data_IF_414894395672
#
_entry.id   IF_414894395672
#
_cell.length_a   1.000
_cell.length_b   1.000
_cell.length_c   1.000
_cell.angle_alpha   90.00
_cell.angle_beta   90.00
_cell.angle_gamma   90.00
#
_symmetry.space_group_name_H-M   'P 1'
#
loop_
_entity.id
_entity.type
_entity.pdbx_description
1 polymer ?
#
# COMPACT_ATOMS: atom_id res chain seq x y z
N UNK A 1 -18.94 21.00 -25.15
CA UNK A 1 -17.53 21.47 -26.04
C UNK A 1 -16.75 20.67 -25.28
N UNK A 2 -16.56 19.33 -26.03
CA UNK A 2 -14.72 19.05 -25.41
C UNK A 2 -13.82 19.46 -25.68
N UNK A 3 -13.11 19.71 -24.73
CA UNK A 3 -11.48 19.90 -24.73
C UNK A 3 -10.90 18.85 -25.41
N UNK A 4 -10.35 18.83 -26.51
CA UNK A 4 -9.18 18.27 -26.90
C UNK A 4 -8.01 18.14 -25.74
N UNK A 5 -7.47 17.66 -24.70
CA UNK A 5 -6.47 17.92 -24.34
C UNK A 5 -5.31 17.15 -25.61
N UNK A 6 -4.56 18.07 -25.66
CA UNK A 6 -3.20 18.01 -26.46
C UNK A 6 -2.39 17.43 -25.66
N UNK A 7 -1.73 16.60 -26.20
CA UNK A 7 -0.09 16.05 -25.40
C UNK A 7 1.16 16.76 -24.85
N UNK A 8 1.19 16.56 -23.82
CA UNK A 8 2.34 18.12 -23.45
C UNK A 8 3.45 17.47 -24.32
N UNK A 9 4.30 18.70 -24.71
CA UNK A 9 5.37 18.76 -25.44
C UNK A 9 7.24 17.80 -24.89
N UNK A 10 6.66 16.84 -24.37
CA UNK A 10 7.57 16.77 -23.44
C UNK A 10 7.86 15.06 -23.89
N UNK A 11 7.06 13.95 -24.82
CA UNK A 11 7.46 12.84 -25.28
C UNK A 11 6.68 12.09 -24.72
N UNK A 12 6.03 12.74 -23.09
CA UNK A 12 5.49 11.56 -22.31
C UNK A 12 3.82 11.33 -22.36
N UNK A 13 3.06 10.40 -22.59
CA UNK A 13 1.93 10.03 -22.59
C UNK A 13 1.63 10.10 -21.10
N UNK A 14 0.38 11.23 -20.73
CA UNK A 14 -0.40 11.41 -19.69
C UNK A 14 -1.46 9.63 -19.49
N UNK A 15 -1.08 8.85 -18.77
CA UNK A 15 -2.02 7.94 -18.46
C UNK A 15 -2.86 8.25 -16.90
N UNK A 16 -3.94 8.43 -17.31
CA UNK A 16 -5.18 8.25 -16.19
C UNK A 16 -5.17 7.21 -15.27
N UNK A 17 -4.25 7.06 -14.04
CA UNK A 17 -4.83 5.88 -12.96
C UNK A 17 -6.24 6.38 -12.21
N UNK A 18 -6.96 5.44 -12.96
CA UNK A 18 -8.44 5.69 -11.50
C UNK A 18 -7.80 4.89 -10.61
N UNK A 19 -7.81 5.82 -9.75
CA UNK A 19 -7.15 5.09 -7.99
C UNK A 19 -7.94 5.49 -7.17
N UNK A 20 -8.79 5.05 -6.40
CA UNK A 20 -9.33 5.68 -4.76
C UNK A 20 -8.95 5.42 -3.82
N UNK A 21 -8.70 6.47 -2.89
CA UNK A 21 -7.70 5.91 -1.50
C UNK A 21 -8.87 6.06 -0.05
N UNK A 22 -8.99 5.00 0.60
CA UNK A 22 -9.61 4.69 1.47
C UNK A 22 -8.61 5.04 2.55
N UNK A 23 -9.01 6.06 3.87
CA UNK A 23 -8.39 6.13 5.03
C UNK A 23 -8.91 4.89 5.99
N UNK A 24 -8.08 4.58 6.69
CA UNK A 24 -8.60 3.13 7.78
C UNK A 24 -8.50 3.76 9.01
N UNK A 25 -9.62 4.00 9.64
CA UNK A 25 -9.91 4.30 11.02
C UNK A 25 -9.96 3.01 11.48
N UNK A 26 -9.73 2.95 13.27
CA UNK A 26 -9.79 2.20 14.15
C UNK A 26 -11.31 2.13 14.31
N UNK A 27 -11.91 1.28 15.21
CA UNK A 27 -13.17 0.62 15.65
C UNK A 27 -13.80 2.17 16.58
N UNK A 28 -13.37 2.70 17.11
CA UNK A 28 -13.15 3.19 18.26
C UNK A 28 -13.59 4.97 17.83
N UNK A 29 -14.05 5.81 17.81
CA UNK A 29 -14.52 7.43 17.54
C UNK A 29 -13.21 8.40 18.22
N UNK A 30 -13.23 7.44 18.83
CA UNK A 30 -11.98 8.37 19.87
C UNK A 30 -10.12 7.92 19.51
N UNK A 31 -10.10 6.97 18.72
CA UNK A 31 -8.48 6.52 18.48
C UNK A 31 -8.41 7.68 17.03
N UNK A 32 -7.17 8.14 16.81
CA UNK A 32 -6.92 8.50 15.29
C UNK A 32 -6.14 7.36 14.73
N UNK A 33 -5.72 6.01 15.26
CA UNK A 33 -4.60 5.48 15.07
C UNK A 33 -4.35 3.72 14.70
N UNK A 34 -4.26 3.14 14.87
CA UNK A 34 -4.16 1.72 14.58
C UNK A 34 -2.89 1.30 15.83
N UNK A 35 -3.13 0.43 16.39
CA UNK A 35 -1.79 -0.15 17.44
C UNK A 35 -1.20 -1.25 16.76
N UNK A 36 0.17 -1.32 16.61
CA UNK A 36 1.28 -2.77 16.23
C UNK A 36 0.05 -3.55 16.32
N UNK A 37 0.12 -4.50 17.07
CA UNK A 37 -1.10 -5.48 17.34
C UNK A 37 -2.57 -6.09 16.22
N UNK A 38 -2.87 -4.88 15.67
CA UNK A 38 -4.13 -4.97 14.63
C UNK A 38 -3.45 -4.76 13.22
N UNK A 39 -2.07 -4.66 12.96
CA UNK A 39 -1.22 -4.79 11.38
C UNK A 39 -1.16 -6.05 11.00
N UNK A 40 -1.31 -6.96 11.45
CA UNK A 40 -1.80 -8.43 10.62
C UNK A 40 -3.01 -8.67 10.69
N UNK A 41 -4.10 -8.37 11.78
CA UNK A 41 -5.21 -8.66 11.05
C UNK A 41 -5.96 -7.64 9.70
N UNK A 42 -5.33 -6.37 10.10
CA UNK A 42 -5.46 -5.60 8.84
C UNK A 42 -5.27 -6.09 7.51
N UNK A 43 -3.90 -6.71 7.35
CA UNK A 43 -3.34 -6.94 6.01
C UNK A 43 -3.94 -8.04 5.68
N UNK A 44 -4.70 -9.51 6.30
CA UNK A 44 -5.49 -10.28 6.37
C UNK A 44 -6.61 -9.89 6.05
N UNK A 45 -7.45 -9.07 6.19
CA UNK A 45 -8.80 -8.79 6.18
C UNK A 45 -8.57 -7.62 4.39
N UNK A 46 -7.60 -7.30 3.92
CA UNK A 46 -7.68 -6.54 2.68
C UNK A 46 -6.84 -7.57 1.63
N UNK A 47 -5.89 -8.58 2.14
CA UNK A 47 -4.96 -9.41 1.05
C UNK A 47 -5.66 -10.93 1.18
N UNK A 48 -6.34 -11.20 0.43
CA UNK A 48 -6.82 -12.66 0.28
C UNK A 48 -5.40 -13.24 -0.27
N UNK A 49 -5.25 -12.64 -1.39
CA UNK A 49 -4.20 -13.30 -2.94
C UNK A 49 -2.73 -12.66 -2.56
N UNK A 50 -1.69 -13.34 -2.83
CA UNK A 50 0.02 -13.30 -2.85
C UNK A 50 -0.04 -11.93 -2.65
N UNK A 51 0.78 -10.91 -1.97
CA UNK A 51 1.31 -9.37 -2.20
C UNK A 51 2.64 -9.26 -1.77
N UNK A 52 3.34 -8.30 -2.06
CA UNK A 52 4.72 -7.83 -1.72
C UNK A 52 4.66 -6.89 -0.73
N UNK A 53 5.63 -7.27 0.44
CA UNK A 53 5.79 -6.24 1.55
C UNK A 53 6.79 -5.79 1.65
N UNK A 54 6.88 -4.56 2.10
CA UNK A 54 7.97 -3.80 2.37
C UNK A 54 7.54 -2.81 3.26
N UNK A 55 9.17 -2.94 4.59
CA UNK A 55 9.07 -3.07 6.28
C UNK A 55 9.69 -1.99 5.89
N UNK A 56 9.61 -0.77 6.55
CA UNK A 56 10.76 0.37 6.77
C UNK A 56 10.96 0.21 8.50
N UNK A 57 11.75 -0.22 9.22
CA UNK A 57 12.04 -0.46 10.38
C UNK A 57 13.29 0.99 10.89
N UNK A 58 13.44 1.16 12.31
CA UNK A 58 14.70 1.85 12.93
C UNK A 58 15.74 2.01 11.92
N UNK A 59 16.35 0.92 11.92
CA UNK A 59 17.52 0.08 11.85
C UNK A 59 17.83 -0.02 9.86
N UNK A 60 16.66 -0.40 9.30
CA UNK A 60 16.67 -1.62 8.25
C UNK A 60 15.59 -1.68 7.79
N UNK A 61 15.35 -2.28 6.52
CA UNK A 61 14.39 -2.07 5.29
C UNK A 61 14.04 -3.68 5.71
N UNK A 62 13.17 -4.38 5.60
CA UNK A 62 13.01 -5.84 5.32
C UNK A 62 11.96 -5.81 3.88
N UNK A 63 12.15 -6.58 2.76
CA UNK A 63 11.50 -7.11 1.91
C UNK A 63 11.05 -8.49 1.66
N UNK A 64 9.92 -8.37 1.40
CA UNK A 64 9.62 -9.79 1.71
C UNK A 64 7.95 -10.08 0.87
N UNK A 65 7.18 -11.36 1.55
CA UNK A 65 5.79 -11.20 0.23
C UNK A 65 4.62 -11.91 1.71
N UNK A 66 3.58 -11.49 1.23
CA UNK A 66 2.38 -11.96 1.90
C UNK A 66 1.78 -13.51 1.23
N UNK A 67 2.25 -14.43 1.75
CA UNK A 67 1.60 -15.54 1.37
C UNK A 67 1.01 -16.38 2.48
N UNK A 68 -0.08 -17.30 2.45
CA UNK A 68 -0.98 -18.31 2.77
C UNK A 68 -1.42 -17.56 4.47
N UNK A 69 -1.77 -16.36 4.64
CA UNK A 69 -1.90 -15.41 6.00
C UNK A 69 -0.17 -14.59 6.70
N UNK A 70 0.53 -15.02 5.83
CA UNK A 70 2.26 -15.20 6.94
C UNK A 70 3.20 -13.92 5.82
N UNK A 71 3.73 -13.34 6.71
CA UNK A 71 4.91 -12.32 6.34
C UNK A 71 6.01 -13.28 6.11
N UNK A 72 6.39 -13.21 4.89
CA UNK A 72 7.73 -14.14 4.45
C UNK A 72 8.30 -13.26 4.11
N UNK A 73 9.62 -13.05 4.62
CA UNK A 73 10.99 -11.71 4.56
C UNK A 73 11.65 -12.76 4.23
N UNK A 74 12.45 -12.35 3.12
CA UNK A 74 13.74 -12.71 2.60
C UNK A 74 14.99 -12.95 3.31
N UNK A 75 15.32 -11.54 4.66
CA UNK A 75 16.07 -11.81 5.67
C UNK A 75 15.46 -12.61 7.08
N UNK A 76 16.68 -13.27 7.58
CA UNK A 76 16.35 -14.57 8.64
C UNK A 76 15.92 -13.26 10.41
N UNK A 77 16.26 -11.99 9.99
CA UNK A 77 15.76 -11.08 11.00
C UNK A 77 14.39 -11.14 11.60
N UNK A 78 14.10 -11.58 12.46
CA UNK A 78 12.81 -11.42 12.90
C UNK A 78 12.00 -10.00 12.72
N UNK A 79 10.69 -10.29 12.11
CA UNK A 79 10.28 -8.83 12.46
C UNK A 79 9.36 -8.45 13.57
N UNK A 80 9.44 -7.54 13.93
CA UNK A 80 8.75 -6.21 15.30
C UNK A 80 8.13 -5.16 14.83
N UNK A 81 6.79 -5.42 15.10
CA UNK A 81 6.07 -4.49 14.90
C UNK A 81 6.30 -3.30 15.47
N UNK A 82 6.74 -3.21 16.46
CA UNK A 82 6.83 -2.01 17.51
C UNK A 82 7.81 -1.03 16.52
N UNK A 83 9.34 -1.66 15.81
CA UNK A 83 10.01 -0.64 15.40
C UNK A 83 9.70 -0.56 14.14
N UNK A 84 8.37 -0.36 12.95
CA UNK A 84 7.54 0.43 12.34
C UNK A 84 7.86 1.40 12.18
N UNK A 85 8.21 1.99 11.10
CA UNK A 85 8.51 3.84 10.42
C UNK A 85 7.11 3.67 9.29
N UNK A 86 6.99 2.76 8.79
CA UNK A 86 6.35 2.38 7.53
C UNK A 86 6.08 1.37 7.20
N UNK A 87 5.04 0.48 6.50
CA UNK A 87 4.74 -0.79 6.20
C UNK A 87 3.76 -0.87 4.42
N UNK A 88 4.38 -1.19 3.42
CA UNK A 88 3.53 -1.18 2.38
C UNK A 88 3.56 -2.73 1.83
N UNK A 89 2.33 -2.87 2.05
CA UNK A 89 1.86 -4.05 1.80
C UNK A 89 1.16 -3.68 0.16
N UNK A 90 1.25 -4.40 -1.11
CA UNK A 90 1.08 -3.97 -2.52
C UNK A 90 1.05 -5.15 -3.33
N UNK A 91 0.08 -5.27 -3.99
CA UNK A 91 -0.23 -6.34 -4.95
C UNK A 91 -0.83 -5.70 -6.74
N UNK A 92 -0.97 -5.78 -7.60
CA UNK A 92 -1.32 -5.43 -9.05
C UNK A 92 -2.48 -4.43 -8.95
N UNK A 93 -3.45 -4.44 -7.78
CA UNK A 93 -4.87 -4.13 -7.59
C UNK A 93 -4.91 -3.03 -6.78
N UNK A 94 -4.06 -3.18 -5.46
CA UNK A 94 -3.83 -2.71 -4.55
C UNK A 94 -2.63 -2.50 -3.74
N UNK A 95 -2.75 -0.97 -2.91
CA UNK A 95 -1.67 -1.00 -2.08
C UNK A 95 -2.44 -0.39 -0.55
N UNK A 96 -1.77 -1.26 0.87
CA UNK A 96 -2.10 -0.62 1.80
C UNK A 96 -0.59 0.07 2.59
N UNK A 97 -0.74 1.25 2.58
CA UNK A 97 0.33 1.71 3.57
C UNK A 97 -0.15 2.25 5.24
N UNK A 98 1.06 1.61 5.69
CA UNK A 98 1.23 2.07 7.01
C UNK A 98 1.74 2.83 7.31
N UNK A 99 1.65 4.09 8.37
CA UNK A 99 3.02 4.98 8.56
C UNK A 99 2.85 5.13 10.06
N UNK A 100 3.77 5.76 11.09
CA UNK A 100 3.93 5.88 12.25
C UNK A 100 3.74 7.42 12.17
N UNK A 101 2.75 7.97 12.55
CA UNK A 101 1.90 9.41 13.23
C UNK A 101 2.38 9.62 14.57
N UNK A 102 3.30 10.06 15.13
CA UNK A 102 3.90 10.01 16.54
C UNK A 102 3.54 8.64 17.33
N UNK A 103 3.00 8.55 18.47
CA UNK A 103 2.89 7.45 19.00
C UNK A 103 1.92 6.04 18.51
N UNK A 104 1.39 6.60 17.52
CA UNK A 104 0.14 5.67 17.06
C UNK A 104 0.34 5.41 15.18
N UNK A 105 0.32 4.10 14.59
CA UNK A 105 0.11 3.96 13.40
C UNK A 105 -1.16 4.82 12.45
N UNK A 106 -0.93 4.90 11.44
CA UNK A 106 -2.18 5.62 10.57
C UNK A 106 -1.81 4.39 9.64
N UNK A 107 -3.18 4.67 8.59
CA UNK A 107 -3.39 3.53 7.40
C UNK A 107 -3.93 4.36 6.44
N UNK A 108 -3.69 3.61 5.05
CA UNK A 108 -4.64 4.34 4.02
C UNK A 108 -4.65 3.32 3.17
N UNK A 109 -5.73 2.29 2.32
CA UNK A 109 -6.12 1.40 1.55
C UNK A 109 -5.82 2.30 0.40
N UNK A 110 -5.31 2.28 -1.00
CA UNK A 110 -5.34 2.61 -2.27
C UNK A 110 -5.88 1.31 -2.82
N UNK A 111 -6.83 1.59 -3.85
CA UNK A 111 -7.38 0.56 -4.55
C UNK A 111 -6.98 1.30 -6.06
N UNK A 112 -6.47 0.25 -6.49
CA UNK A 112 -6.37 0.97 -8.80
C UNK A 112 -7.54 0.23 -9.41
N UNK A 113 -8.64 0.92 -10.37
CA UNK A 113 -9.35 0.33 -10.92
C UNK A 113 -8.58 -0.92 -12.00
N UNK A 114 -9.11 -2.11 -12.11
CA UNK A 114 -8.11 -2.69 -13.16
C UNK A 114 -8.71 -2.54 -14.36
N UNK A 115 -9.58 -1.54 -14.72
CA UNK A 115 -9.53 -0.92 -15.96
C UNK A 115 -9.54 0.24 -16.66
N UNK A 116 -8.57 0.36 -15.92
CA UNK A 116 -7.21 1.46 -16.22
C UNK A 116 -6.37 0.63 -16.71
N UNK A 117 -6.04 -0.11 -17.86
CA UNK A 117 -5.19 -0.93 -18.53
C UNK A 117 -4.61 0.33 -18.98
N UNK A 118 -3.10 0.50 -19.21
CA UNK A 118 -2.02 1.36 -20.04
C UNK A 118 -2.60 0.84 -21.37
N UNK A 119 -2.90 1.30 -22.27
CA UNK A 119 -2.53 1.75 -23.63
C UNK A 119 -1.18 1.84 -24.42
N UNK A 120 -0.66 0.54 -23.90
CA UNK A 120 0.87 0.99 -24.59
C UNK A 120 0.51 0.69 -26.37
N UNK A 121 0.73 1.86 -27.07
CA UNK A 121 0.77 1.90 -28.43
C UNK A 121 2.07 0.98 -28.67
N UNK A 122 1.79 0.09 -28.89
CA UNK A 122 2.74 -0.63 -29.84
C UNK A 122 4.02 0.23 -31.48
N UNK A 123 4.97 0.37 -31.55
CA UNK A 123 5.08 0.76 -32.67
C UNK A 123 4.76 0.86 -33.92
#
# INVERSE_FOLDING_TARGET
>A
MDGKITPPANGLKLINLKSRVIPIYPDSPKRNGIKPNELLPLITKNFVSNAYVIAYLYSYVMVGKWENNSLLFHDPQQFDESKILKLRVFNREQELLVWKSGNELKARLRKDDPKARIVCCSC
#
